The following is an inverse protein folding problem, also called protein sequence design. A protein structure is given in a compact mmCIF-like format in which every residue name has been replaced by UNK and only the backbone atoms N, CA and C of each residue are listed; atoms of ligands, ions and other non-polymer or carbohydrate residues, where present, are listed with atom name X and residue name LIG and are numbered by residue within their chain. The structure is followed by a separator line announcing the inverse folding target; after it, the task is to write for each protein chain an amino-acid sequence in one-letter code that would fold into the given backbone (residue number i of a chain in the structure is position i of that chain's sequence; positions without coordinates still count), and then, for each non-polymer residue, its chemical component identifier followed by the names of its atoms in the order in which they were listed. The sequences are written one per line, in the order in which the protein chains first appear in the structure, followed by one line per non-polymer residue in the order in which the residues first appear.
data_IF_408066738842
#
_entry.id   IF_408066738842
#
_cell.length_a   1.000
_cell.length_b   1.000
_cell.length_c   1.000
_cell.angle_alpha   90.00
_cell.angle_beta   90.00
_cell.angle_gamma   90.00
#
_symmetry.space_group_name_H-M   'P 1'
#
loop_
_entity.id
_entity.type
_entity.pdbx_description
1 polymer ?
#
# COMPACT_ATOMS: atom_id res chain seq x y z
N UNK A 1 -16.89 -4.28 14.39
CA UNK A 1 -15.58 -4.54 14.72
C UNK A 1 -15.20 -4.16 16.61
N UNK A 2 -15.79 -5.42 17.32
CA UNK A 2 -15.25 -5.42 18.87
C UNK A 2 -14.03 -5.26 19.25
N UNK A 3 -13.01 -5.79 18.52
CA UNK A 3 -11.58 -6.59 19.02
C UNK A 3 -10.58 -5.20 18.77
N UNK A 4 -11.25 -3.61 18.06
CA UNK A 4 -10.03 -2.97 18.13
C UNK A 4 -9.75 -2.29 19.44
N UNK A 5 -8.84 -2.20 19.80
CA UNK A 5 -8.20 -1.43 20.86
C UNK A 5 -7.64 -0.25 21.51
N UNK A 6 -8.16 0.47 21.85
CA UNK A 6 -7.66 2.12 21.93
C UNK A 6 -6.41 2.46 22.53
N UNK A 7 -5.78 3.29 21.75
CA UNK A 7 -4.45 3.37 22.36
C UNK A 7 -4.02 4.02 23.90
N UNK A 8 -2.85 3.39 24.38
CA UNK A 8 -2.58 3.78 25.49
C UNK A 8 -2.99 3.08 26.61
N UNK A 9 -3.08 1.73 26.30
CA UNK A 9 -3.70 0.84 27.49
C UNK A 9 -2.67 -0.19 27.97
N UNK A 10 -2.62 -0.57 28.60
CA UNK A 10 -1.98 -1.80 29.37
C UNK A 10 -2.39 -3.46 28.56
N UNK A 11 -1.93 -4.17 28.42
CA UNK A 11 -2.64 -5.45 27.87
C UNK A 11 -1.63 -6.34 28.48
N UNK A 12 -2.05 -7.98 28.21
CA UNK A 12 -1.26 -9.43 28.59
C UNK A 12 -1.91 -9.97 27.65
N UNK A 13 -0.92 -10.55 26.96
CA UNK A 13 -1.36 -12.20 25.54
C UNK A 13 -0.22 -12.69 26.10
N UNK A 14 -0.89 -14.36 25.23
CA UNK A 14 0.37 -14.95 25.19
C UNK A 14 1.23 -15.10 23.96
N UNK A 15 0.63 -14.32 22.68
CA UNK A 15 1.62 -13.89 21.68
C UNK A 15 1.15 -12.44 21.19
N UNK A 16 2.29 -11.49 20.44
CA UNK A 16 1.99 -10.34 20.12
C UNK A 16 2.38 -10.66 18.51
N UNK A 17 1.76 -10.29 17.48
CA UNK A 17 1.54 -10.67 16.09
C UNK A 17 2.59 -9.06 15.37
N UNK A 18 3.48 -8.90 14.79
CA UNK A 18 3.67 -7.27 14.41
C UNK A 18 3.67 -7.30 13.27
N UNK A 19 1.84 -7.00 12.45
CA UNK A 19 1.53 -6.98 11.12
C UNK A 19 0.25 -7.55 11.40
N UNK A 20 -0.99 -6.88 10.69
CA UNK A 20 -2.11 -7.25 10.65
C UNK A 20 -2.24 -7.85 9.11
N UNK A 21 -1.68 -7.73 8.10
CA UNK A 21 -1.58 -8.44 6.97
C UNK A 21 -1.96 -9.68 6.62
N UNK A 22 -1.47 -10.58 5.49
CA UNK A 22 -2.37 -11.91 5.39
C UNK A 22 -1.47 -12.68 6.38
N UNK A 23 -0.63 -12.92 6.24
CA UNK A 23 0.68 -14.04 7.45
C UNK A 23 0.32 -13.48 8.69
N UNK A 24 0.12 -12.69 9.45
CA UNK A 24 -0.45 -11.87 10.82
C UNK A 24 -1.58 -12.95 10.99
N UNK A 25 -2.56 -12.60 10.14
CA UNK A 25 -4.02 -13.16 10.19
C UNK A 25 -3.87 -14.32 10.35
N UNK A 26 -2.95 -15.13 9.43
CA UNK A 26 -3.08 -16.61 9.15
C UNK A 26 -2.83 -17.28 10.32
N UNK A 27 -1.80 -16.56 11.14
CA UNK A 27 -0.51 -16.58 11.76
C UNK A 27 -2.15 -16.64 13.27
N UNK A 28 -2.93 -15.61 13.52
CA UNK A 28 -4.15 -15.87 14.26
C UNK A 28 -5.08 -17.41 14.80
N UNK A 29 -5.35 -17.40 13.43
CA UNK A 29 -6.24 -18.86 12.78
C UNK A 29 -5.31 -20.15 13.80
N UNK A 30 -3.94 -20.26 13.18
CA UNK A 30 -2.91 -21.23 13.74
C UNK A 30 -3.00 -21.58 15.28
N UNK A 31 -2.45 -20.54 15.98
CA UNK A 31 -2.07 -19.46 17.22
C UNK A 31 -4.05 -20.11 18.02
N UNK A 32 -4.53 -20.03 17.15
CA UNK A 32 -5.87 -20.04 17.94
C UNK A 32 -6.41 -21.93 17.81
N UNK A 33 -5.98 -22.46 17.08
CA UNK A 33 -6.21 -24.02 16.76
C UNK A 33 -5.48 -24.85 18.20
N UNK A 34 -4.15 -23.80 18.93
CA UNK A 34 -3.51 -24.29 20.05
C UNK A 34 -4.36 -23.67 21.14
N UNK A 35 -4.99 -23.49 21.01
CA UNK A 35 -5.94 -22.13 22.57
C UNK A 35 -5.19 -21.27 22.56
N UNK A 36 -3.71 -20.87 22.15
CA UNK A 36 -3.16 -19.28 22.50
C UNK A 36 -3.70 -17.83 21.92
N UNK A 37 -3.82 -17.29 22.95
CA UNK A 37 -4.11 -16.41 22.51
C UNK A 37 -3.03 -14.93 21.69
N UNK A 38 -3.81 -13.90 20.55
CA UNK A 38 -2.93 -12.83 20.13
C UNK A 38 -3.52 -11.82 20.11
N UNK A 39 -2.38 -10.62 20.08
CA UNK A 39 -2.56 -9.56 20.01
C UNK A 39 -2.10 -8.96 18.72
N UNK A 40 -2.77 -8.22 17.59
CA UNK A 40 -1.70 -7.59 16.22
C UNK A 40 -1.75 -6.58 16.73
N UNK A 41 -0.53 -5.78 16.55
CA UNK A 41 -0.10 -4.88 16.23
C UNK A 41 0.08 -4.20 14.52
N UNK A 42 -0.69 -3.27 14.29
CA UNK A 42 -0.40 -2.60 12.54
C UNK A 42 -0.48 -1.38 12.48
N UNK A 43 0.52 -0.24 11.74
CA UNK A 43 0.82 0.92 11.53
C UNK A 43 -0.69 1.57 10.80
N UNK A 44 -1.41 0.56 10.18
CA UNK A 44 -2.24 1.01 9.07
C UNK A 44 -3.64 1.41 9.79
N UNK A 45 -4.65 2.06 9.36
CA UNK A 45 -5.82 2.09 9.70
C UNK A 45 -6.80 1.31 9.98
N UNK A 46 -6.37 0.39 9.21
CA UNK A 46 -7.02 -0.48 8.93
C UNK A 46 -6.16 -2.20 8.65
N UNK A 47 -6.95 -3.54 9.07
CA UNK A 47 -6.80 -4.68 8.56
C UNK A 47 -6.26 -5.32 7.03
N UNK A 48 -5.55 -5.78 7.18
CA UNK A 48 -5.45 -6.90 5.62
C UNK A 48 -4.11 -6.03 4.83
N UNK A 49 -3.06 -5.19 5.69
CA UNK A 49 -1.60 -4.86 5.39
C UNK A 49 -1.76 -5.04 3.90
N UNK A 50 -0.39 -4.73 3.13
CA UNK A 50 -0.53 -3.99 1.76
C UNK A 50 -1.38 -4.82 0.71
N UNK A 51 -2.01 -5.88 1.29
CA UNK A 51 -3.48 -6.50 0.10
C UNK A 51 -5.01 -5.72 0.12
N UNK A 52 -4.85 -5.11 1.41
CA UNK A 52 -5.76 -3.80 1.18
C UNK A 52 -5.83 -2.39 1.34
N UNK A 53 -3.93 -2.03 1.39
CA UNK A 53 -4.09 -0.67 1.63
C UNK A 53 -3.57 -0.14 -0.20
N UNK A 54 -2.47 -1.56 -0.67
CA UNK A 54 -1.91 -1.01 -1.87
C UNK A 54 -2.55 -1.38 -3.56
N UNK A 55 -3.67 -2.64 -3.24
CA UNK A 55 -4.12 -3.27 -4.19
C UNK A 55 -5.47 -3.69 -4.14
N UNK A 56 -6.24 -3.79 -3.63
CA UNK A 56 -7.29 -4.00 -2.83
C UNK A 56 -7.77 -4.85 -3.84
N UNK A 57 -8.26 -4.38 -5.09
CA UNK A 57 -8.57 -4.48 -6.54
C UNK A 57 -7.76 -5.40 -7.76
N UNK A 58 -6.76 -5.87 -7.22
CA UNK A 58 -5.50 -6.71 -8.08
C UNK A 58 -5.37 -8.00 -7.56
N UNK A 59 -6.18 -8.61 -8.80
CA UNK A 59 -6.05 -10.23 -8.85
C UNK A 59 -4.59 -10.88 -8.30
N UNK A 60 -4.42 -11.76 -7.52
CA UNK A 60 -3.66 -12.63 -6.93
C UNK A 60 -3.63 -13.86 -7.47
N UNK A 61 -2.78 -14.41 -7.79
CA UNK A 61 -2.95 -15.74 -8.54
C UNK A 61 -1.57 -16.70 -7.85
N UNK A 62 -1.24 -16.89 -7.54
CA UNK A 62 -0.56 -17.17 -6.29
C UNK A 62 -0.57 -17.56 -4.90
N UNK A 63 -1.70 -17.71 -4.28
CA UNK A 63 -2.79 -18.18 -3.46
C UNK A 63 -3.28 -19.62 -3.42
N UNK A 64 -2.71 -20.40 -2.61
CA UNK A 64 -2.70 -21.76 -2.35
C UNK A 64 -4.44 -21.81 -2.62
N UNK A 65 -4.74 -22.82 -3.45
CA UNK A 65 -5.88 -23.46 -3.08
C UNK A 65 -7.32 -21.99 -4.50
N UNK A 66 -6.89 -20.92 -4.60
CA UNK A 66 -7.20 -19.78 -5.41
C UNK A 66 -6.73 -19.66 -6.81
N UNK A 67 -7.10 -20.15 -7.68
CA UNK A 67 -7.04 -19.63 -9.26
C UNK A 67 -6.94 -18.07 -9.39
N UNK A 68 -7.64 -17.30 -9.06
CA UNK A 68 -7.67 -15.84 -8.74
C UNK A 68 -8.59 -15.51 -7.76
N UNK A 69 -7.98 -14.60 -6.70
CA UNK A 69 -8.70 -13.45 -5.48
C UNK A 69 -8.18 -12.53 -5.54
N UNK A 70 -9.23 -11.27 -5.48
CA UNK A 70 -8.64 -9.85 -4.94
C UNK A 70 -7.87 -9.81 -3.94
N UNK A 71 -6.94 -8.55 -3.65
CA UNK A 71 -6.25 -8.58 -2.52
C UNK A 71 -7.44 -7.97 -1.64
N UNK A 72 -8.72 -7.46 -1.83
CA UNK A 72 -9.51 -7.24 -0.61
C UNK A 72 -10.17 -9.14 -0.06
N UNK A 73 -10.42 -9.72 -0.89
CA UNK A 73 -11.35 -10.59 -1.16
C UNK A 73 -10.35 -11.72 0.08
N UNK A 74 -8.90 -11.71 -0.33
CA UNK A 74 -7.94 -12.22 0.40
C UNK A 74 -8.37 -11.88 2.29
N UNK A 75 -8.02 -10.47 2.33
CA UNK A 75 -7.86 -10.18 3.65
C UNK A 75 -9.33 -10.54 4.25
N UNK A 76 -10.78 -10.20 3.63
CA UNK A 76 -11.76 -10.29 4.01
C UNK A 76 -11.58 -11.82 4.38
N UNK A 77 -11.21 -13.06 3.66
CA UNK A 77 -11.32 -14.06 4.33
C UNK A 77 -10.71 -14.52 5.32
N UNK A 78 -9.29 -14.44 5.06
CA UNK A 78 -8.67 -14.44 6.36
C UNK A 78 -9.14 -14.02 7.58
N UNK A 79 -9.56 -12.63 7.53
CA UNK A 79 -10.56 -12.35 8.88
C UNK A 79 -11.33 -13.04 9.37
N UNK A 80 -12.16 -13.59 7.87
CA UNK A 80 -13.44 -14.53 8.79
C UNK A 80 -12.75 -15.82 9.24
N UNK A 81 -11.71 -16.31 8.71
CA UNK A 81 -11.19 -16.98 8.91
C UNK A 81 -10.39 -17.31 10.63
N UNK A 82 -9.56 -15.62 10.89
CA UNK A 82 -9.13 -15.27 12.38
C UNK A 82 -10.33 -15.29 13.46
N UNK A 83 -11.45 -14.89 12.92
CA UNK A 83 -12.60 -14.08 13.88
C UNK A 83 -12.91 -15.00 15.02
N UNK A 84 -13.29 -16.62 14.83
CA UNK A 84 -13.57 -17.36 15.81
C UNK A 84 -12.73 -17.50 16.82
N UNK A 85 -11.16 -17.02 16.91
CA UNK A 85 -10.26 -16.94 18.07
C UNK A 85 -10.06 -16.12 18.59
N UNK A 86 -10.95 -14.25 18.54
CA UNK A 86 -11.23 -12.95 19.03
C UNK A 86 -9.68 -12.92 19.00
N UNK A 87 -9.18 -12.27 18.22
CA UNK A 87 -7.88 -11.69 18.26
C UNK A 87 -7.91 -9.90 18.40
N UNK A 88 -7.23 -9.69 19.48
CA UNK A 88 -7.42 -8.06 19.56
C UNK A 88 -6.12 -7.16 18.52
N UNK A 89 -7.08 -6.00 18.19
CA UNK A 89 -6.53 -4.91 17.06
C UNK A 89 -5.69 -3.96 17.49
N UNK A 90 -4.65 -3.56 17.49
CA UNK A 90 -4.04 -2.45 17.89
C UNK A 90 -3.59 -1.69 16.21
N UNK A 91 -4.54 -1.06 15.91
CA UNK A 91 -4.38 -0.31 14.39
C UNK A 91 -3.88 1.31 14.42
N UNK A 92 -3.37 2.01 13.63
CA UNK A 92 -2.89 2.78 13.79
C UNK A 92 -1.67 2.85 14.77
N UNK A 93 -0.75 1.83 15.21
CA UNK A 93 0.06 2.01 16.10
C UNK A 93 1.02 1.54 15.64
N UNK A 94 2.34 2.12 15.84
CA UNK A 94 3.65 1.05 14.96
C UNK A 94 4.23 0.76 16.06
N UNK A 95 5.02 -0.44 16.57
CA UNK A 95 5.70 -1.33 17.55
C UNK A 95 7.08 -0.18 17.58
N UNK A 96 7.37 0.29 19.12
CA UNK A 96 8.61 1.79 18.97
C UNK A 96 9.52 0.74 19.72
N UNK A 97 8.96 0.35 20.39
CA UNK A 97 9.91 -0.60 21.34
C UNK A 97 9.74 -2.09 22.15
N UNK A 98 10.67 -3.02 21.78
CA UNK A 98 9.96 -4.50 22.21
C UNK A 98 11.90 -4.88 23.50
N UNK A 99 11.10 -5.28 24.68
CA UNK A 99 12.10 -5.46 26.20
C UNK A 99 11.91 -7.04 26.27
N UNK A 100 12.93 -7.24 26.55
CA UNK A 100 13.47 -8.98 26.55
C UNK A 100 13.45 -9.47 28.28
N UNK A 101 12.61 -9.74 28.85
CA UNK A 101 12.90 -9.78 30.33
C UNK A 101 12.61 -11.29 30.43
N UNK A 102 13.29 -12.07 31.47
CA UNK A 102 13.70 -13.07 31.65
C UNK A 102 12.76 -14.37 31.59
N UNK A 103 11.27 -13.74 32.19
CA UNK A 103 10.07 -14.75 31.73
C UNK A 103 8.76 -14.14 30.99
N UNK A 104 9.45 -12.95 30.41
CA UNK A 104 8.07 -12.07 29.68
C UNK A 104 8.83 -11.25 28.44
N UNK A 105 8.19 -10.75 27.77
CA UNK A 105 8.55 -9.45 26.26
C UNK A 105 7.13 -8.46 26.64
N UNK A 106 8.02 -7.80 26.54
CA UNK A 106 7.19 -6.07 26.57
C UNK A 106 6.96 -5.36 25.36
N UNK A 107 6.51 -5.83 24.64
CA UNK A 107 5.97 -4.48 23.36
C UNK A 107 5.00 -3.41 23.88
N UNK A 108 6.01 -2.09 23.10
CA UNK A 108 5.28 -0.85 23.38
C UNK A 108 4.95 -0.46 21.93
N UNK A 109 3.90 0.43 21.89
CA UNK A 109 3.84 1.22 20.36
C UNK A 109 4.32 2.97 20.65
N UNK A 110 4.41 2.92 19.66
CA UNK A 110 4.30 5.26 19.58
C UNK A 110 3.21 5.72 19.94
N UNK A 111 2.30 4.85 20.49
CA UNK A 111 0.42 5.77 20.82
C UNK A 111 0.64 5.55 22.16
N UNK A 112 2.06 4.93 23.14
CA UNK A 112 1.75 4.25 23.99
C UNK A 112 1.03 3.38 24.71
N UNK A 113 0.82 2.06 23.71
CA UNK A 113 0.57 0.65 24.28
C UNK A 113 1.32 -0.11 24.72
N UNK A 114 0.89 -0.76 26.16
CA UNK A 114 2.13 -1.80 26.23
C UNK A 114 0.86 -2.86 26.49
N UNK A 115 2.15 -4.17 25.98
CA UNK A 115 1.58 -5.39 25.81
C UNK A 115 2.78 -6.28 26.47
N UNK A 116 2.24 -7.50 27.66
CA UNK A 116 3.35 -7.67 28.17
C UNK A 116 2.46 -9.45 27.43
N UNK A 117 3.74 -10.25 26.96
CA UNK A 117 3.57 -11.49 26.34
C UNK A 117 4.35 -12.34 26.84
N UNK A 118 4.70 -13.54 26.00
CA UNK A 118 5.33 -14.70 26.07
C UNK A 118 6.26 -14.66 24.77
N UNK A 119 5.94 -14.39 23.60
CA UNK A 119 6.29 -14.71 22.55
C UNK A 119 5.93 -13.69 21.41
N UNK A 120 6.76 -13.33 20.64
CA UNK A 120 6.42 -12.56 19.11
C UNK A 120 6.25 -13.13 17.97
N UNK A 121 5.55 -13.00 17.29
CA UNK A 121 5.68 -13.26 15.51
C UNK A 121 6.12 -11.62 15.01
N UNK A 122 6.95 -12.00 14.23
CA UNK A 122 7.02 -10.42 13.14
C UNK A 122 6.13 -11.06 12.16
N UNK A 123 5.54 -10.38 11.39
CA UNK A 123 4.59 -10.11 10.38
C UNK A 123 4.74 -9.07 9.66
N UNK A 124 5.27 -8.34 9.58
CA UNK A 124 5.85 -6.72 9.30
C UNK A 124 5.77 -6.44 7.94
N UNK A 125 5.41 -7.83 7.08
CA UNK A 125 5.75 -7.30 5.46
C UNK A 125 7.29 -6.64 5.07
N UNK A 126 6.94 -5.50 3.99
CA UNK A 126 8.23 -4.77 3.70
C UNK A 126 8.48 -3.46 4.75
N UNK A 127 7.41 -4.12 6.20
CA UNK A 127 7.68 -2.92 7.34
C UNK A 127 6.61 -1.47 7.44
N UNK A 128 7.05 -0.30 7.93
CA UNK A 128 5.78 0.66 7.79
C UNK A 128 6.09 0.80 6.41
N UNK A 129 4.78 1.49 5.38
CA UNK A 129 4.86 2.35 4.33
C UNK A 129 5.08 3.38 4.14
N UNK A 130 5.83 4.15 4.09
CA UNK A 130 6.05 5.20 4.00
C UNK A 130 6.71 5.11 2.32
N UNK A 131 5.65 6.04 2.00
CA UNK A 131 5.77 6.23 0.42
C UNK A 131 7.32 6.78 0.24
N UNK A 132 8.04 6.79 -0.46
CA UNK A 132 8.73 7.83 -1.14
C UNK A 132 8.16 9.13 -1.72
N UNK A 133 9.30 9.99 -1.48
CA UNK A 133 8.67 11.33 -2.53
C UNK A 133 8.91 11.15 -3.39
N UNK A 134 7.75 12.28 -4.47
CA UNK A 134 8.11 12.07 -5.68
C UNK A 134 9.25 12.80 -6.09
N UNK A 135 10.31 12.53 -6.73
CA UNK A 135 11.21 13.44 -7.10
C UNK A 135 10.91 15.24 -7.35
N UNK A 136 11.64 16.18 -6.93
CA UNK A 136 10.92 17.31 -7.94
C UNK A 136 11.44 18.59 -6.65
N UNK A 137 11.92 19.27 -7.33
CA UNK A 137 11.99 20.38 -6.16
C UNK A 137 11.01 20.97 -5.46
N UNK A 138 9.38 20.87 -5.92
CA UNK A 138 8.62 21.31 -5.03
C UNK A 138 7.25 20.68 -4.95
N UNK A 139 7.68 19.55 -5.33
CA UNK A 139 6.67 17.95 -5.28
C UNK A 139 5.80 18.11 -3.72
N UNK A 140 6.38 17.87 -2.65
CA UNK A 140 5.88 18.56 -1.48
C UNK A 140 4.35 19.42 -1.59
N UNK A 141 4.52 20.38 -1.92
CA UNK A 141 3.57 21.30 -1.97
C UNK A 141 2.19 21.04 -2.73
N UNK A 142 2.39 19.57 -3.52
CA UNK A 142 1.33 18.97 -3.49
C UNK A 142 0.67 17.73 -3.44
N UNK A 143 1.37 17.20 -2.27
CA UNK A 143 0.82 16.63 -1.77
C UNK A 143 -0.37 16.26 -1.34
N UNK A 144 -1.47 15.02 -1.63
CA UNK A 144 -2.35 15.32 -1.09
C UNK A 144 -3.51 15.70 -1.96
N UNK A 145 -3.12 16.85 -2.84
CA UNK A 145 -3.79 17.74 -3.89
C UNK A 145 -3.44 17.29 -5.31
N UNK A 146 -2.84 17.17 -5.54
CA UNK A 146 -2.92 16.42 -7.31
C UNK A 146 -1.66 14.99 -7.03
N UNK A 147 -0.48 15.25 -6.18
CA UNK A 147 0.27 13.69 -5.48
C UNK A 147 -0.49 13.21 -4.64
N UNK A 148 -0.78 11.62 -5.61
CA UNK A 148 -0.90 10.26 -4.36
C UNK A 148 -0.28 9.03 -4.45
N UNK A 149 -0.15 8.57 -3.14
CA UNK A 149 0.77 7.47 -3.05
C UNK A 149 0.07 6.32 -3.55
N UNK A 150 -1.14 6.13 -3.15
CA UNK A 150 -1.74 4.93 -3.16
C UNK A 150 -3.52 5.07 -4.00
N UNK A 151 -4.18 4.87 -4.71
CA UNK A 151 -5.20 4.90 -5.07
C UNK A 151 -6.01 3.76 -4.71
N UNK A 152 -7.53 4.92 -3.86
CA UNK A 152 -8.55 3.63 -3.03
C UNK A 152 -9.49 2.91 -4.20
N UNK A 153 -9.66 3.80 -5.04
CA UNK A 153 -10.84 4.09 -6.13
C UNK A 153 -10.54 4.88 -7.52
N UNK A 154 -10.55 3.96 -8.24
CA UNK A 154 -9.21 4.14 -9.75
C UNK A 154 -10.76 4.97 -10.19
N UNK A 155 -11.95 5.11 -10.27
CA UNK A 155 -13.16 5.73 -10.90
C UNK A 155 -13.45 7.04 -10.38
N UNK A 156 -12.57 7.79 -8.81
CA UNK A 156 -12.53 8.92 -8.68
C UNK A 156 -11.58 10.07 -9.62
N UNK A 157 -11.15 8.68 -10.21
CA UNK A 157 -10.09 9.49 -11.29
C UNK A 157 -10.62 9.26 -13.20
N UNK A 158 -12.11 8.99 -13.06
CA UNK A 158 -12.75 9.20 -14.56
C UNK A 158 -12.34 10.51 -15.15
N UNK A 159 -11.95 10.53 -16.67
CA UNK A 159 -11.91 11.65 -17.64
C UNK A 159 -10.72 12.38 -17.01
N UNK A 160 -9.92 12.51 -16.28
CA UNK A 160 -8.96 13.08 -15.31
C UNK A 160 -7.49 12.49 -16.53
N UNK A 161 -6.86 13.79 -16.56
CA UNK A 161 -5.61 13.36 -17.30
C UNK A 161 -4.63 13.21 -16.14
N UNK A 162 -4.20 12.15 -16.39
CA UNK A 162 -3.18 11.46 -14.65
C UNK A 162 -1.48 11.06 -15.65
N UNK A 163 -0.62 11.20 -14.27
CA UNK A 163 0.90 11.12 -14.30
C UNK A 163 1.00 9.47 -13.69
N UNK A 164 1.62 8.53 -14.36
CA UNK A 164 2.71 7.80 -13.75
C UNK A 164 3.97 7.92 -13.30
N UNK A 165 4.83 7.92 -12.09
CA UNK A 165 6.09 8.17 -11.92
C UNK A 165 6.37 7.10 -11.96
N UNK A 166 7.00 6.24 -12.44
CA UNK A 166 7.63 4.89 -12.34
C UNK A 166 8.12 3.84 -13.40
N UNK A 167 8.83 2.60 -12.77
CA UNK A 167 9.20 1.68 -13.69
C UNK A 167 9.26 0.24 -13.05
N UNK A 168 8.46 0.07 -11.80
CA UNK A 168 8.38 -1.71 -11.66
C UNK A 168 6.48 -1.84 -11.57
N UNK A 169 6.29 -3.07 -11.54
CA UNK A 169 4.99 -3.87 -11.41
C UNK A 169 3.85 -2.58 -11.35
N UNK A 170 4.20 -2.05 -9.95
CA UNK A 170 2.89 -1.41 -9.30
C UNK A 170 2.55 0.22 -10.08
N UNK A 171 3.87 0.60 -11.08
CA UNK A 171 3.52 1.77 -11.47
C UNK A 171 2.49 1.47 -13.23
N UNK A 172 3.46 -0.12 -13.78
CA UNK A 172 2.61 -0.47 -14.98
C UNK A 172 0.90 -1.49 -14.77
N UNK A 173 0.78 -1.64 -13.05
CA UNK A 173 -0.32 -2.27 -13.00
C UNK A 173 -1.21 -0.94 -12.82
N UNK A 174 -1.06 0.20 -12.68
CA UNK A 174 -1.71 1.42 -12.96
C UNK A 174 -1.94 2.26 -14.45
N UNK A 175 -0.72 2.01 -14.90
CA UNK A 175 -1.06 2.51 -16.35
C UNK A 175 -2.22 1.15 -17.08
N UNK A 176 -2.28 0.28 -16.73
CA UNK A 176 -2.91 -0.66 -17.29
C UNK A 176 -4.56 -0.76 -16.52
N UNK A 177 -4.67 -0.34 -15.45
CA UNK A 177 -6.18 -0.49 -14.42
C UNK A 177 -6.81 1.27 -14.99
N UNK A 178 -5.79 2.22 -15.43
CA UNK A 178 -6.63 2.97 -15.85
C UNK A 178 -7.05 3.30 -17.43
N UNK A 179 -6.63 1.96 -18.02
CA UNK A 179 -7.51 1.79 -19.46
C UNK A 179 -8.44 2.21 -19.35
N UNK A 180 -9.59 3.17 -19.79
CA UNK A 180 -10.51 3.07 -20.33
C UNK A 180 -11.23 3.69 -19.21
N UNK A 181 -10.71 4.49 -18.59
CA UNK A 181 -10.80 5.12 -17.39
C UNK A 181 -10.53 6.45 -17.34
N UNK A 182 -9.23 6.81 -17.13
CA UNK A 182 -8.55 7.94 -17.38
C UNK A 182 -8.59 8.79 -18.62
N UNK A 183 -8.96 10.37 -18.97
CA UNK A 183 -8.89 10.54 -19.92
C UNK A 183 -7.37 10.14 -20.82
N UNK A 184 -6.62 10.74 -20.30
CA UNK A 184 -5.36 10.63 -20.51
C UNK A 184 -3.84 9.72 -19.77
N UNK A 185 -3.50 9.26 -20.48
CA UNK A 185 -2.75 8.08 -19.07
C UNK A 185 -1.19 8.83 -19.78
N UNK A 186 -0.44 8.88 -19.07
CA UNK A 186 1.29 9.43 -19.05
C UNK A 186 1.92 8.31 -18.09
N UNK A 187 2.73 7.81 -18.73
CA UNK A 187 4.12 7.35 -17.97
C UNK A 187 5.28 7.86 -18.06
N UNK A 188 6.05 8.35 -17.06
CA UNK A 188 7.10 8.60 -17.00
C UNK A 188 8.04 8.05 -15.97
N UNK A 189 9.10 7.74 -16.53
CA UNK A 189 10.23 6.72 -16.35
C UNK A 189 11.35 7.20 -16.35
N UNK A 190 12.33 7.33 -15.44
CA UNK A 190 13.85 7.74 -15.96
C UNK A 190 14.79 6.88 -16.71
N UNK A 191 14.43 5.64 -16.94
CA UNK A 191 14.71 4.78 -18.45
C UNK A 191 14.23 4.10 -19.16
N UNK A 192 14.86 3.57 -20.20
CA UNK A 192 13.63 2.62 -21.53
C UNK A 192 13.44 1.27 -20.53
N UNK A 193 14.41 0.42 -19.51
CA UNK A 193 14.15 -0.35 -19.30
C UNK A 193 13.04 -0.36 -18.01
N UNK A 194 12.62 -1.34 -17.52
CA UNK A 194 11.51 -1.64 -16.42
C UNK A 194 11.98 -2.78 -15.83
N UNK A 195 11.79 -2.84 -14.13
CA UNK A 195 11.74 -3.41 -13.52
C UNK A 195 10.56 -4.14 -13.30
N UNK A 196 10.14 -4.65 -13.97
CA UNK A 196 8.66 -5.18 -13.95
C UNK A 196 8.72 -6.10 -14.61
N UNK A 197 7.51 -6.93 -14.47
CA UNK A 197 6.86 -8.57 -15.00
C UNK A 197 6.58 -8.07 -16.48
N UNK A 198 7.54 -8.91 -17.83
CA UNK A 198 7.62 -8.80 -18.85
C UNK A 198 6.18 -9.06 -19.42
N UNK A 199 5.02 -9.33 -19.28
CA UNK A 199 3.36 -9.14 -19.50
C UNK A 199 3.06 -7.98 -19.65
N UNK A 200 3.30 -7.21 -18.41
CA UNK A 200 2.65 -6.03 -18.38
C UNK A 200 3.86 -5.24 -19.35
N UNK A 201 5.16 -5.02 -19.24
CA UNK A 201 5.33 -4.47 -20.00
C UNK A 201 5.12 -4.50 -21.41
N UNK A 202 5.05 -5.00 -21.77
CA UNK A 202 4.36 -5.95 -23.11
C UNK A 202 3.18 -4.99 -23.54
N UNK A 203 2.28 -5.12 -22.73
CA UNK A 203 0.54 -4.81 -22.57
C UNK A 203 0.66 -2.95 -22.90
N UNK A 204 1.37 -2.64 -21.80
CA UNK A 204 1.90 -1.39 -21.47
C UNK A 204 2.82 -0.36 -22.69
N UNK A 205 3.74 -1.19 -23.72
CA UNK A 205 4.06 -0.71 -24.90
C UNK A 205 3.18 -1.06 -25.84
N UNK A 206 1.96 -1.36 -26.04
CA UNK A 206 0.79 -2.03 -26.98
C UNK A 206 0.15 -0.87 -26.42
N UNK A 207 -0.44 -0.55 -25.67
CA UNK A 207 -0.81 1.13 -25.35
C UNK A 207 0.07 2.06 -26.12
N UNK A 208 1.31 2.61 -25.81
CA UNK A 208 1.66 3.31 -26.19
C UNK A 208 1.20 3.43 -27.73
N UNK A 209 1.84 2.19 -28.38
CA UNK A 209 1.84 2.12 -30.02
C UNK A 209 0.30 2.14 -30.22
N UNK A 210 -0.84 2.11 -29.92
CA UNK A 210 -1.82 2.34 -29.86
C UNK A 210 -2.28 3.80 -29.86
N UNK A 211 -1.46 4.48 -28.98
CA UNK A 211 -1.81 6.27 -28.80
C UNK A 211 -2.69 5.77 -27.29
N UNK A 212 -3.53 4.42 -26.91
CA UNK A 212 -3.85 4.85 -25.73
C UNK A 212 -3.41 5.35 -24.12
N UNK A 213 -1.85 5.48 -24.47
CA UNK A 213 -1.02 6.39 -23.04
C UNK A 213 0.27 6.72 -23.88
N UNK A 214 0.84 7.78 -23.32
CA UNK A 214 2.05 8.12 -23.74
C UNK A 214 3.16 7.95 -22.47
N UNK A 215 4.62 7.52 -22.98
CA UNK A 215 5.73 7.61 -22.54
C UNK A 215 6.75 8.06 -22.59
N UNK A 216 7.39 8.60 -21.18
CA UNK A 216 8.15 9.84 -20.97
C UNK A 216 9.69 8.72 -20.68
N UNK A 217 10.54 8.89 -21.18
CA UNK A 217 12.04 8.70 -20.57
C UNK A 217 12.62 9.91 -20.01
N UNK A 218 11.98 10.44 -18.75
CA UNK A 218 13.05 11.71 -18.13
C UNK A 218 12.62 11.22 -16.47
N UNK A 219 12.94 12.18 -15.97
CA UNK A 219 12.11 12.69 -14.40
C UNK A 219 11.87 14.07 -14.26
N UNK A 220 11.18 14.33 -13.22
CA UNK A 220 10.54 15.70 -13.23
C UNK A 220 11.40 16.34 -12.49
N UNK A 221 11.41 17.32 -12.87
CA UNK A 221 11.75 18.85 -12.45
C UNK A 221 11.15 19.67 -10.97
N UNK A 222 10.13 19.91 -11.51
CA UNK A 222 9.15 20.91 -10.58
C UNK A 222 8.36 20.82 -11.32
N UNK A 223 6.76 21.05 -10.32
CA UNK A 223 5.51 21.06 -10.50
C UNK A 223 5.09 22.75 -10.61
N UNK A 224 4.02 23.03 -11.62
CA UNK A 224 3.37 24.24 -11.67
C UNK A 224 1.92 24.42 -11.58
N UNK A 225 1.30 25.18 -10.99
CA UNK A 225 -0.34 24.84 -10.79
C UNK A 225 -0.51 26.34 -12.00
N UNK A 226 -1.17 25.34 -12.93
CA UNK A 226 -2.54 26.38 -13.66
C UNK A 226 -3.66 26.73 -13.09
N UNK A 227 -3.71 27.03 -11.51
CA UNK A 227 -4.87 27.51 -11.33
C UNK A 227 -6.21 27.02 -11.82
N UNK A 228 -6.19 25.87 -12.30
CA UNK A 228 -7.62 25.62 -12.08
C UNK A 228 -7.70 23.79 -11.82
N UNK A 229 -6.87 23.57 -10.77
CA UNK A 229 -6.67 22.62 -9.38
C UNK A 229 -5.89 21.26 -10.65
N UNK A 230 -5.32 21.90 -11.60
CA UNK A 230 -4.13 21.14 -12.93
C UNK A 230 -2.70 21.70 -11.92
N UNK A 231 -1.64 20.71 -12.36
CA UNK A 231 -0.26 20.67 -12.52
C UNK A 231 0.04 20.44 -14.08
N UNK A 232 1.08 21.91 -13.93
CA UNK A 232 1.89 21.34 -15.71
C UNK A 232 3.24 20.64 -14.73
N UNK A 233 4.05 19.86 -15.20
CA UNK A 233 5.00 18.88 -14.68
C UNK A 233 6.33 19.17 -15.81
N UNK A 234 7.01 20.31 -15.06
CA UNK A 234 8.45 20.57 -15.70
C UNK A 234 9.05 19.37 -15.74
N UNK A 235 9.87 18.57 -16.76
CA UNK A 235 11.09 17.47 -17.11
C UNK A 235 12.27 18.06 -16.77
N UNK A 236 13.56 17.06 -16.83
CA UNK A 236 14.73 17.57 -16.46
C UNK A 236 15.20 18.24 -17.95
N UNK A 237 14.67 18.01 -18.80
CA UNK A 237 14.96 18.19 -20.02
C UNK A 237 14.38 19.81 -20.28
N UNK A 238 13.46 20.04 -19.91
CA UNK A 238 12.45 21.30 -20.24
C UNK A 238 11.44 21.27 -20.91
N UNK A 239 11.52 19.88 -21.38
CA UNK A 239 9.95 19.41 -21.91
C UNK A 239 8.92 19.80 -20.50
N UNK A 240 7.43 19.39 -20.93
CA UNK A 240 6.65 20.27 -19.93
C UNK A 240 5.24 18.77 -20.73
N UNK A 241 5.07 18.33 -19.42
CA UNK A 241 3.38 17.52 -19.79
C UNK A 241 2.34 18.82 -18.87
N UNK A 242 1.63 18.89 -19.49
CA UNK A 242 0.61 20.03 -19.68
C UNK A 242 -0.47 19.38 -18.49
N UNK A 243 -1.05 19.77 -17.72
CA UNK A 243 -2.84 20.00 -17.15
C UNK A 243 -2.94 18.38 -16.59
N UNK A 244 -2.27 18.46 -16.04
CA UNK A 244 -2.35 17.18 -15.05
C UNK A 244 -3.07 16.49 -14.17
N UNK A 245 -4.36 16.04 -14.35
CA UNK A 245 -4.88 16.05 -12.72
C UNK A 245 -4.70 15.72 -11.68
N UNK A 246 -3.96 14.24 -11.50
CA UNK A 246 -3.38 13.27 -10.35
C UNK A 246 -2.12 12.69 -11.03
N UNK A 247 -1.06 13.09 -10.20
CA UNK A 247 0.38 12.22 -10.38
C UNK A 247 0.63 10.57 -9.07
N UNK A 248 0.68 9.42 -9.83
CA UNK A 248 0.86 8.51 -8.65
C UNK A 248 2.57 7.72 -8.85
#
# INVERSE_FOLDING_TARGET
MKDIQLPGNHHKTDVVIIGAGPCGLFTVFELGLLDVKAHLIDNLDKIGGQCSELYPDKNLYDIPSRPSVTGQELTEDLIKQAQPFKPSYHLNQLTSEIILNQDSIIVKTNAGTVIECKSIVIAAGSGCFVPRPLPGENTKDFEGKNIFYSVKDRQAFKDKNILIAGGGDSALDYVLGFKGIAKSINLLHRRKEFKAVQDSVNKMMTMVDNKEANFYVNTIKSLKDNNNGQVDVELADGSIIEKIDAIF
#
